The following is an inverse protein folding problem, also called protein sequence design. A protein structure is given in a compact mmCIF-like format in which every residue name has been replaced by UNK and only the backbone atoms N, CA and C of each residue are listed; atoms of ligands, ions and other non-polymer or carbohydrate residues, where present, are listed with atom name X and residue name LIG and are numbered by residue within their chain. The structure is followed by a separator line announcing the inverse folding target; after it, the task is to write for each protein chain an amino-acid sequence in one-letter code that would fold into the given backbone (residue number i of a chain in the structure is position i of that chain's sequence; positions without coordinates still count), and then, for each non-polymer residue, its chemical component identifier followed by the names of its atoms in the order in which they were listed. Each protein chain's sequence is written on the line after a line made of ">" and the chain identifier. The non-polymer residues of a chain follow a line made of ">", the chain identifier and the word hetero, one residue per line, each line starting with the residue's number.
data_IF_485228314947
#
_entry.id   IF_485228314947
#
_cell.length_a   1.000
_cell.length_b   1.000
_cell.length_c   1.000
_cell.angle_alpha   90.00
_cell.angle_beta   90.00
_cell.angle_gamma   90.00
#
_symmetry.space_group_name_H-M   'P 1'
#
loop_
_entity.id
_entity.type
_entity.pdbx_description
1 polymer ?
#
# COMPACT_ATOMS: atom_id res chain seq x y z
N UNK A 1 -3.42 2.83 32.59
CA UNK A 1 -5.07 2.37 31.84
C UNK A 1 -4.37 2.19 29.93
N UNK A 2 -3.91 3.28 29.83
CA UNK A 2 -4.13 3.27 28.24
C UNK A 2 -3.32 1.99 27.47
N UNK A 3 -1.93 1.65 28.39
CA UNK A 3 -0.56 0.88 27.45
C UNK A 3 -1.32 -0.85 28.15
N UNK A 4 -2.68 -1.00 28.70
CA UNK A 4 -2.74 -2.23 29.18
C UNK A 4 -3.57 -2.73 28.24
N UNK A 5 -4.35 -1.60 27.02
CA UNK A 5 -5.36 -1.81 26.20
C UNK A 5 -4.85 -2.34 25.11
N UNK A 6 -3.47 -2.51 24.41
CA UNK A 6 -2.93 -2.78 22.84
C UNK A 6 -2.43 -4.24 22.96
N UNK A 7 -2.05 -4.74 24.15
CA UNK A 7 -1.74 -6.46 24.33
C UNK A 7 -2.67 -7.33 24.58
N UNK A 8 -3.83 -7.07 24.67
CA UNK A 8 -4.86 -8.23 24.16
C UNK A 8 -6.03 -7.56 22.99
N UNK A 9 -5.13 -6.25 22.41
CA UNK A 9 -6.51 -6.21 20.97
C UNK A 9 -5.74 -6.73 19.87
N UNK A 10 -6.55 -7.85 19.25
CA UNK A 10 -6.47 -8.50 18.09
C UNK A 10 -6.06 -7.09 17.11
N UNK A 11 -6.71 -6.01 16.77
CA UNK A 11 -6.03 -5.09 16.00
C UNK A 11 -7.03 -4.57 15.01
N UNK A 12 -8.58 -6.22 15.14
CA UNK A 12 -9.05 -6.53 13.58
C UNK A 12 -10.31 -5.07 14.09
N UNK A 13 -10.39 -4.38 15.02
CA UNK A 13 -11.10 -3.04 14.95
C UNK A 13 -11.02 -2.52 13.84
N UNK A 14 -9.32 -2.11 13.86
CA UNK A 14 -8.59 -1.67 12.54
C UNK A 14 -8.77 -1.73 11.16
N UNK A 15 -8.68 -3.20 11.21
CA UNK A 15 -8.23 -3.90 9.43
C UNK A 15 -9.37 -4.76 9.85
N UNK A 16 -9.28 -5.20 8.90
CA UNK A 16 -10.11 -6.28 7.44
C UNK A 16 -9.25 -7.26 7.05
N UNK A 17 -8.56 -8.14 7.74
CA UNK A 17 -7.99 -9.36 6.71
C UNK A 17 -8.61 -9.71 5.53
N UNK A 18 -7.57 -9.64 4.35
CA UNK A 18 -8.00 -10.36 3.32
C UNK A 18 -7.56 -11.65 4.03
N UNK A 19 -8.41 -12.57 3.17
CA UNK A 19 -7.86 -14.30 3.21
C UNK A 19 -7.12 -14.52 2.44
N UNK A 20 -5.48 -14.90 2.78
CA UNK A 20 -4.98 -15.10 1.22
C UNK A 20 -5.03 -16.44 0.93
N UNK A 21 -5.70 -17.59 1.61
CA UNK A 21 -5.59 -18.58 1.18
C UNK A 21 -6.90 -18.95 -0.03
N UNK A 22 -8.07 -18.17 0.48
CA UNK A 22 -9.41 -17.71 -0.71
C UNK A 22 -9.16 -17.41 -1.53
N UNK A 23 -8.06 -15.83 -1.56
CA UNK A 23 -8.01 -14.62 -2.79
C UNK A 23 -7.28 -15.17 -3.31
N UNK A 24 -6.24 -15.59 -3.19
CA UNK A 24 -5.48 -17.13 -4.37
C UNK A 24 -5.93 -17.58 -5.46
N UNK A 25 -7.26 -18.12 -5.21
CA UNK A 25 -7.86 -18.82 -6.39
C UNK A 25 -8.97 -17.96 -6.81
N UNK A 26 -9.23 -16.90 -6.60
CA UNK A 26 -9.85 -16.21 -6.60
C UNK A 26 -11.28 -15.74 -6.18
N UNK A 27 -11.64 -16.57 -4.60
CA UNK A 27 -12.75 -16.64 -3.80
C UNK A 27 -12.58 -15.63 -2.65
N UNK A 28 -13.29 -14.09 -3.58
CA UNK A 28 -13.10 -12.96 -2.15
C UNK A 28 -12.19 -11.90 -2.85
N UNK A 29 -12.46 -10.87 -1.93
CA UNK A 29 -11.38 -9.51 -2.02
C UNK A 29 -9.99 -9.88 -1.67
N UNK A 30 -9.23 -9.66 -2.94
CA UNK A 30 -7.56 -9.25 -3.12
C UNK A 30 -7.10 -8.22 -2.15
N UNK A 31 -7.65 -7.00 -1.73
CA UNK A 31 -7.88 -6.20 -1.04
C UNK A 31 -8.99 -5.53 -0.40
N UNK A 32 -8.72 -5.28 1.36
CA UNK A 32 -9.90 -4.54 1.89
C UNK A 32 -9.41 -3.11 2.65
N UNK A 33 -10.00 -2.48 2.91
CA UNK A 33 -10.04 -1.17 3.07
C UNK A 33 -11.13 -1.21 4.37
N UNK A 34 -10.47 -0.56 5.63
CA UNK A 34 -11.66 0.04 6.61
C UNK A 34 -11.30 1.22 6.70
N UNK A 35 -12.19 2.06 7.16
CA UNK A 35 -12.20 3.65 7.49
C UNK A 35 -12.66 3.37 9.11
N UNK A 36 -11.67 3.93 10.26
CA UNK A 36 -11.95 4.14 11.52
C UNK A 36 -12.45 5.61 11.69
N UNK A 37 -13.30 5.69 12.31
CA UNK A 37 -13.41 7.26 13.39
C UNK A 37 -13.06 6.98 14.67
N UNK A 38 -11.82 7.85 14.92
CA UNK A 38 -11.42 7.64 16.61
C UNK A 38 -12.13 8.74 17.01
N UNK A 39 -11.84 9.10 18.79
CA UNK A 39 -12.29 9.99 19.25
C UNK A 39 -11.24 11.23 18.58
N UNK A 40 -12.14 12.54 19.00
CA UNK A 40 -11.35 13.55 18.72
C UNK A 40 -11.64 13.87 16.96
N UNK A 41 -12.20 13.27 16.31
CA UNK A 41 -12.76 13.53 14.81
C UNK A 41 -11.40 12.75 14.26
N UNK A 42 -10.38 12.20 14.71
CA UNK A 42 -8.92 11.00 14.34
C UNK A 42 -9.56 10.32 13.14
N UNK A 43 -8.83 9.92 12.49
CA UNK A 43 -9.83 8.92 11.34
C UNK A 43 -8.54 7.67 11.34
N UNK A 44 -8.36 6.86 11.38
CA UNK A 44 -7.45 5.09 11.13
C UNK A 44 -7.87 5.17 9.77
N UNK A 45 -7.31 4.90 8.57
CA UNK A 45 -7.37 3.96 7.67
C UNK A 45 -6.34 2.61 7.29
N UNK A 46 -7.17 1.32 7.53
CA UNK A 46 -6.63 0.13 7.87
C UNK A 46 -6.58 -0.70 6.35
N UNK A 47 -5.67 -1.14 5.90
CA UNK A 47 -5.55 -1.98 4.58
C UNK A 47 -5.36 -3.18 4.97
N UNK A 48 -5.79 -4.10 4.54
CA UNK A 48 -4.87 -5.69 4.14
C UNK A 48 -5.10 -5.99 2.64
N UNK A 49 -3.88 -6.53 2.46
CA UNK A 49 -3.96 -6.64 1.04
C UNK A 49 -3.22 -8.03 0.73
N UNK A 50 -3.66 -8.67 -0.62
CA UNK A 50 -2.57 -9.85 -1.38
C UNK A 50 -1.38 -9.44 -1.76
N UNK A 51 -0.60 -9.98 -1.16
CA UNK A 51 0.95 -9.30 -2.07
C UNK A 51 1.12 -10.09 -3.75
N UNK A 52 0.03 -10.10 -4.29
CA UNK A 52 -0.28 -10.46 -5.26
C UNK A 52 -0.65 -9.42 -6.53
N UNK A 53 -0.97 -8.55 -6.06
CA UNK A 53 -1.47 -7.34 -5.86
C UNK A 53 -0.55 -6.68 -6.18
N UNK A 54 0.78 -6.46 -5.57
CA UNK A 54 1.96 -5.79 -5.54
C UNK A 54 2.98 -5.88 -4.47
N UNK A 55 3.90 -5.24 -4.25
CA UNK A 55 5.02 -5.12 -3.15
C UNK A 55 4.37 -3.98 -2.48
N UNK A 56 5.46 -3.35 -1.18
CA UNK A 56 4.93 -2.12 -0.43
C UNK A 56 5.16 -0.49 -1.81
N UNK A 57 5.80 -0.62 -2.47
CA UNK A 57 6.16 0.55 -3.75
C UNK A 57 4.87 0.46 -4.08
N UNK A 58 3.94 -0.52 -5.13
CA UNK A 58 2.82 -0.41 -5.38
C UNK A 58 1.93 0.03 -4.85
N UNK A 59 1.66 -0.19 -3.28
CA UNK A 59 0.84 -0.38 -2.42
C UNK A 59 1.18 1.70 -1.97
N UNK A 60 2.21 1.96 -1.90
CA UNK A 60 2.49 3.92 -1.84
C UNK A 60 2.00 4.23 -3.44
N UNK A 61 2.26 3.86 -4.67
CA UNK A 61 1.57 4.71 -5.87
C UNK A 61 0.08 4.44 -5.55
N UNK A 62 -0.35 3.47 -4.93
CA UNK A 62 -1.86 3.30 -5.20
C UNK A 62 -2.09 4.17 -3.94
N UNK A 63 -1.35 4.96 -2.84
CA UNK A 63 -2.16 5.80 -1.98
C UNK A 63 -1.62 7.50 -2.02
N UNK A 64 -0.31 7.27 -3.17
CA UNK A 64 -0.47 8.47 -3.59
C UNK A 64 -1.83 9.11 -4.43
N UNK A 65 -1.88 8.05 -5.12
CA UNK A 65 -3.28 8.52 -6.45
C UNK A 65 -4.12 8.18 -5.50
N UNK A 66 -4.39 7.61 -4.44
CA UNK A 66 -5.95 7.60 -3.82
C UNK A 66 -5.87 9.11 -3.39
N UNK A 67 -5.05 9.08 -2.83
CA UNK A 67 -4.95 10.82 -2.01
C UNK A 67 -5.11 11.87 -3.21
N UNK A 68 -4.59 11.76 -4.39
CA UNK A 68 -4.69 12.82 -5.29
C UNK A 68 -5.88 13.00 -5.93
N UNK A 69 -6.82 11.66 -6.04
CA UNK A 69 -8.49 11.74 -6.44
C UNK A 69 -9.17 12.01 -5.27
N UNK A 70 -8.51 12.06 -4.41
CA UNK A 70 -9.59 12.64 -3.11
C UNK A 70 -9.84 13.79 -3.27
N UNK A 71 -8.22 14.50 -3.40
CA UNK A 71 -8.27 16.06 -3.46
C UNK A 71 -8.81 16.99 -5.10
N UNK A 72 -8.56 15.57 -5.86
CA UNK A 72 -9.10 16.36 -7.38
C UNK A 72 -7.91 16.95 -8.03
N UNK A 73 -6.94 16.07 -7.82
CA UNK A 73 -5.48 16.33 -7.75
C UNK A 73 -5.38 15.39 -9.28
N UNK A 74 -4.86 15.89 -10.36
CA UNK A 74 -4.27 15.35 -11.60
C UNK A 74 -3.14 13.68 -11.14
N UNK A 75 -3.41 12.77 -11.42
CA UNK A 75 -2.84 11.38 -11.22
C UNK A 75 -1.77 11.06 -12.26
N UNK A 76 -0.63 10.85 -11.71
CA UNK A 76 0.81 10.27 -12.20
C UNK A 76 0.69 9.19 -12.31
N UNK A 77 0.43 8.55 -13.91
CA UNK A 77 0.09 7.36 -14.15
C UNK A 77 1.31 6.36 -13.95
N UNK A 78 1.95 5.41 -13.13
CA UNK A 78 2.60 4.44 -13.13
C UNK A 78 3.11 3.91 -14.57
N UNK A 79 4.22 4.33 -15.09
CA UNK A 79 5.56 3.86 -15.79
C UNK A 79 5.23 2.79 -16.03
N UNK A 80 4.35 1.86 -17.15
CA UNK A 80 4.67 0.33 -17.94
C UNK A 80 5.80 0.53 -18.43
N UNK A 81 6.70 -0.63 -17.91
CA UNK A 81 7.99 -0.91 -18.40
C UNK A 81 8.47 -2.39 -18.90
N UNK A 82 8.26 -2.74 -20.52
CA UNK A 82 8.47 -4.13 -20.50
C UNK A 82 9.56 -5.04 -20.34
N UNK A 83 10.72 -4.14 -20.49
CA UNK A 83 12.57 -4.11 -20.25
C UNK A 83 12.65 -3.19 -19.40
N UNK A 84 11.98 -3.94 -17.74
CA UNK A 84 13.16 -3.27 -17.13
C UNK A 84 14.67 -2.77 -16.44
N UNK A 85 15.41 -3.77 -17.47
CA UNK A 85 16.80 -3.51 -17.53
C UNK A 85 17.54 -2.86 -18.24
N UNK A 86 16.64 -2.85 -19.73
CA UNK A 86 17.11 -1.89 -20.07
C UNK A 86 17.32 -0.39 -20.19
N UNK A 87 15.75 -0.35 -19.31
CA UNK A 87 14.96 1.21 -19.10
C UNK A 87 16.19 1.63 -17.54
N UNK A 88 16.33 0.50 -16.88
CA UNK A 88 17.71 1.28 -15.54
C UNK A 88 18.37 1.45 -16.35
N UNK A 89 19.02 0.39 -17.21
CA UNK A 89 20.54 0.46 -18.03
C UNK A 89 20.81 2.44 -18.95
N UNK A 90 19.44 2.98 -19.23
CA UNK A 90 19.38 3.98 -19.96
C UNK A 90 18.85 5.24 -19.01
N UNK A 91 18.76 4.85 -17.72
CA UNK A 91 18.04 6.22 -16.95
C UNK A 91 18.97 6.50 -15.56
N UNK A 92 20.08 5.29 -14.88
CA UNK A 92 20.86 5.34 -14.20
C UNK A 92 21.73 5.76 -14.83
N UNK A 93 22.42 6.40 -13.81
CA UNK A 93 24.03 6.72 -14.49
C UNK A 93 24.73 5.63 -14.41
N UNK A 94 26.41 5.57 -15.81
CA UNK A 94 26.74 4.44 -15.58
C UNK A 94 28.00 4.25 -14.40
N UNK A 95 28.20 5.18 -13.43
CA UNK A 95 28.71 4.59 -12.17
C UNK A 95 27.70 4.28 -10.80
N UNK A 96 26.25 3.71 -11.13
CA UNK A 96 26.14 3.36 -10.83
C UNK A 96 25.06 3.85 -9.07
N UNK A 97 24.23 3.61 -8.18
CA UNK A 97 23.89 4.19 -7.22
C UNK A 97 24.66 4.18 -5.84
N UNK A 98 25.77 5.48 -6.19
CA UNK A 98 26.60 5.59 -5.07
C UNK A 98 26.28 5.83 -3.81
N UNK A 99 25.33 5.86 -3.55
CA UNK A 99 24.34 6.38 -2.33
C UNK A 99 23.37 5.08 -2.06
N UNK A 100 23.27 4.30 -1.07
CA UNK A 100 21.98 3.16 -1.02
C UNK A 100 20.96 4.54 -0.35
N UNK A 101 20.09 4.60 -1.22
CA UNK A 101 18.50 5.27 -1.03
C UNK A 101 17.95 6.31 -1.89
N UNK A 102 18.56 6.58 -2.66
CA UNK A 102 17.72 7.88 -3.77
C UNK A 102 17.12 7.34 -4.73
#
# INVERSE_FOLDING_TARGET
>A
DAIRSTAEDSGLWLVDPVNGATARWGLGPVCKVRITHLANEATAVGFSWHHVVGDMQTFMHFMNAWAAAAGGRPLVQPLIVEDRAAYLDEHLPVDGAREPGV
#
